data_IF_010423248551
#
_entry.id   IF_010423248551
#
_cell.length_a   1.000
_cell.length_b   1.000
_cell.length_c   1.000
_cell.angle_alpha   90.00
_cell.angle_beta   90.00
_cell.angle_gamma   90.00
#
_symmetry.space_group_name_H-M   'P 1'
#
loop_
_entity.id
_entity.type
_entity.pdbx_description
1 polymer ?
#
# COMPACT_ATOMS: atom_id res chain seq x y z
N UNK A 1 -1.69 -98.01 13.79
CA UNK A 1 -0.58 -98.27 12.94
C UNK A 1 -0.65 -97.29 11.87
N UNK A 2 0.60 -97.51 11.06
CA UNK A 2 1.09 -97.00 9.99
C UNK A 2 1.76 -95.14 10.04
N UNK A 3 2.87 -95.15 9.74
CA UNK A 3 3.23 -93.68 10.05
C UNK A 3 3.08 -92.72 9.07
N UNK A 4 3.46 -91.27 9.85
CA UNK A 4 3.36 -90.53 8.91
C UNK A 4 4.84 -89.54 7.70
N UNK A 5 4.19 -89.48 6.60
CA UNK A 5 5.57 -88.62 5.89
C UNK A 5 5.35 -87.46 5.95
N UNK A 6 6.63 -86.61 6.41
CA UNK A 6 7.32 -85.75 6.42
C UNK A 6 7.23 -85.43 5.20
N UNK A 7 6.65 -83.64 4.42
CA UNK A 7 7.17 -83.82 3.12
C UNK A 7 7.74 -81.94 3.66
N UNK A 8 8.86 -82.10 3.06
CA UNK A 8 10.07 -81.08 3.16
C UNK A 8 9.12 -79.64 2.48
N UNK A 9 9.42 -78.61 2.57
CA UNK A 9 9.26 -77.96 1.58
C UNK A 9 10.53 -76.97 2.13
N UNK A 10 11.38 -76.94 0.51
CA UNK A 10 12.02 -76.17 0.35
C UNK A 10 11.78 -74.49 0.08
N UNK A 11 11.64 -74.00 0.85
CA UNK A 11 11.43 -72.14 0.39
C UNK A 11 12.60 -71.54 -0.50
N UNK A 12 12.78 -71.52 -1.73
CA UNK A 12 13.59 -70.88 -2.19
C UNK A 12 13.20 -69.20 -1.73
N UNK A 13 14.17 -68.85 -1.07
CA UNK A 13 14.70 -67.26 -1.01
C UNK A 13 15.23 -66.98 -1.79
N UNK A 14 14.27 -65.63 -2.38
CA UNK A 14 14.39 -64.58 -3.41
C UNK A 14 14.79 -63.14 -2.97
N UNK A 15 16.13 -63.51 -2.53
CA UNK A 15 17.03 -62.05 -2.62
C UNK A 15 16.17 -60.67 -3.50
N UNK A 16 14.98 -60.40 -3.19
CA UNK A 16 14.88 -59.00 -3.90
C UNK A 16 15.96 -57.80 -3.90
N UNK A 17 16.97 -57.73 -5.02
CA UNK A 17 17.60 -56.29 -5.17
C UNK A 17 17.05 -55.27 -4.76
N UNK A 18 16.75 -54.60 -3.84
CA UNK A 18 16.88 -53.18 -3.62
C UNK A 18 17.45 -52.63 -4.47
N UNK A 19 17.20 -52.06 -5.55
CA UNK A 19 17.99 -50.78 -6.57
C UNK A 19 17.43 -49.14 -5.76
N UNK A 20 18.70 -49.06 -4.91
CA UNK A 20 18.89 -47.73 -3.79
C UNK A 20 19.04 -46.54 -5.13
N UNK A 21 17.56 -46.26 -6.12
CA UNK A 21 17.58 -45.61 -6.58
C UNK A 21 18.45 -43.76 -5.99
N UNK A 22 19.48 -43.10 -6.85
CA UNK A 22 19.82 -41.77 -6.07
C UNK A 22 18.66 -40.49 -6.13
N UNK A 23 18.72 -40.28 -5.24
CA UNK A 23 17.49 -39.15 -4.81
C UNK A 23 18.08 -37.91 -5.17
N UNK A 24 17.70 -38.12 -6.85
CA UNK A 24 17.99 -36.55 -7.14
C UNK A 24 17.69 -35.45 -5.99
N UNK A 25 18.36 -34.64 -5.42
CA UNK A 25 18.52 -33.26 -4.73
C UNK A 25 17.98 -32.44 -5.94
N UNK A 26 16.89 -31.89 -6.17
CA UNK A 26 16.68 -31.20 -6.81
C UNK A 26 17.00 -29.66 -5.88
N UNK A 27 18.00 -29.39 -6.60
CA UNK A 27 18.64 -28.18 -5.98
C UNK A 27 17.70 -26.98 -6.43
N UNK A 28 16.69 -26.90 -5.72
CA UNK A 28 15.89 -25.37 -6.59
C UNK A 28 16.88 -23.97 -6.67
N UNK A 29 17.64 -23.56 -7.54
CA UNK A 29 18.53 -22.66 -7.89
C UNK A 29 17.69 -21.30 -7.28
N UNK A 30 18.06 -20.61 -6.63
CA UNK A 30 17.16 -19.54 -5.94
C UNK A 30 17.96 -18.47 -7.37
N UNK A 31 16.88 -18.35 -8.32
CA UNK A 31 17.39 -16.83 -9.29
C UNK A 31 17.08 -15.73 -8.34
N UNK A 32 18.08 -14.79 -7.87
CA UNK A 32 17.83 -13.79 -7.30
C UNK A 32 17.42 -13.41 -8.36
N UNK A 33 15.85 -12.89 -8.06
CA UNK A 33 14.86 -11.83 -8.81
C UNK A 33 15.54 -10.45 -8.77
N UNK A 34 15.82 -10.29 -10.38
CA UNK A 34 16.45 -9.10 -11.01
C UNK A 34 15.71 -8.10 -10.31
N UNK A 35 16.96 -6.88 -9.55
CA UNK A 35 16.89 -6.20 -8.92
C UNK A 35 15.97 -4.83 -9.44
N UNK A 36 14.63 -5.14 -9.08
CA UNK A 36 13.84 -3.63 -9.54
C UNK A 36 13.99 -2.41 -9.23
N UNK A 37 15.00 -1.93 -10.36
CA UNK A 37 15.10 -0.55 -10.29
C UNK A 37 14.06 0.32 -10.05
N UNK A 38 13.71 1.09 -9.34
CA UNK A 38 12.43 2.05 -9.36
C UNK A 38 12.74 3.37 -10.39
N UNK A 39 12.85 3.46 -11.53
CA UNK A 39 12.62 3.99 -12.28
C UNK A 39 11.76 4.51 -13.61
N UNK A 40 10.57 4.79 -13.09
CA UNK A 40 9.67 5.11 -13.61
C UNK A 40 9.70 6.42 -14.51
N UNK A 41 8.95 6.40 -15.94
CA UNK A 41 9.16 7.35 -16.59
C UNK A 41 7.37 8.14 -17.05
N UNK A 42 7.90 10.02 -16.83
CA UNK A 42 6.42 10.07 -17.17
C UNK A 42 5.79 9.89 -18.36
N UNK A 43 4.55 9.95 -17.92
CA UNK A 43 3.48 9.50 -18.84
C UNK A 43 3.04 10.82 -19.55
N UNK A 44 1.79 10.99 -19.66
CA UNK A 44 1.28 12.41 -20.61
C UNK A 44 0.47 13.02 -19.40
N UNK A 45 0.68 13.98 -19.51
CA UNK A 45 -0.30 14.99 -18.41
C UNK A 45 -1.71 14.44 -18.18
N UNK A 46 -1.79 14.61 -17.04
CA UNK A 46 -3.58 14.23 -16.47
C UNK A 46 -4.04 15.30 -16.01
N UNK A 47 -4.86 15.87 -16.02
CA UNK A 47 -5.79 16.90 -14.99
C UNK A 47 -6.89 16.46 -13.84
N UNK A 48 -6.34 16.57 -13.16
CA UNK A 48 -7.39 16.22 -11.78
C UNK A 48 -7.96 17.29 -10.92
N UNK A 49 -9.10 17.56 -10.75
CA UNK A 49 -9.78 18.44 -9.47
C UNK A 49 -9.96 18.19 -8.60
N UNK A 50 -9.60 18.46 -7.12
CA UNK A 50 -9.24 17.62 -6.40
C UNK A 50 -10.75 19.00 -5.54
N UNK A 51 -11.32 18.91 -5.22
CA UNK A 51 -12.36 19.55 -3.95
C UNK A 51 -12.35 18.96 -2.49
N UNK A 52 -12.21 19.93 -1.60
CA UNK A 52 -12.42 19.59 -0.33
C UNK A 52 -13.29 20.09 0.71
N UNK A 53 -14.07 19.83 0.87
CA UNK A 53 -15.27 20.50 1.43
C UNK A 53 -15.30 20.38 3.12
N UNK A 54 -15.26 21.04 4.44
CA UNK A 54 -15.29 21.00 5.49
C UNK A 54 -16.50 21.75 5.83
N UNK A 55 -17.79 21.06 6.41
CA UNK A 55 -18.72 21.42 7.19
C UNK A 55 -18.34 21.58 8.65
N UNK A 56 -19.23 22.87 9.52
CA UNK A 56 -18.61 22.72 10.71
C UNK A 56 -20.12 22.76 11.24
N UNK A 57 -20.89 22.05 11.29
CA UNK A 57 -22.58 21.45 12.55
C UNK A 57 -22.52 22.67 13.41
N UNK A 58 -21.69 22.34 14.45
CA UNK A 58 -21.75 23.41 15.34
C UNK A 58 -20.63 23.46 16.22
N UNK A 59 -20.35 24.85 16.49
CA UNK A 59 -19.41 24.69 17.50
C UNK A 59 -19.48 25.62 18.69
N UNK A 60 -18.59 25.15 19.37
CA UNK A 60 -18.60 25.72 21.07
C UNK A 60 -17.27 26.48 20.64
N UNK A 61 -17.26 28.36 21.00
CA UNK A 61 -16.45 28.49 20.78
C UNK A 61 -15.86 29.09 19.21
N UNK A 62 -14.74 29.73 19.19
CA UNK A 62 -14.42 29.99 17.87
C UNK A 62 -13.23 29.07 17.34
N UNK A 63 -13.73 28.49 16.38
CA UNK A 63 -13.05 27.01 15.54
C UNK A 63 -12.34 27.46 14.57
N UNK A 64 -11.64 26.84 14.63
CA UNK A 64 -9.88 27.32 13.41
C UNK A 64 -9.53 25.81 12.70
N UNK A 65 -9.64 26.33 11.28
CA UNK A 65 -9.24 24.76 10.40
C UNK A 65 -7.66 25.18 9.39
N UNK A 66 -7.20 24.10 9.25
CA UNK A 66 -6.15 24.69 8.92
C UNK A 66 -6.37 23.08 7.63
N UNK A 67 -6.57 23.65 6.00
CA UNK A 67 -6.36 22.75 4.88
C UNK A 67 -5.22 23.03 4.11
N UNK A 68 -4.60 21.69 4.10
CA UNK A 68 -2.96 21.44 3.29
C UNK A 68 -4.11 22.47 1.84
N UNK A 69 -2.90 23.21 1.07
CA UNK A 69 -3.08 23.36 -0.16
C UNK A 69 -1.80 22.71 -1.18
N UNK A 70 -1.92 21.75 -1.98
CA UNK A 70 -1.36 21.49 -3.32
C UNK A 70 -0.22 22.67 -3.43
N UNK A 71 1.19 22.04 -3.23
CA UNK A 71 1.96 23.23 -3.78
C UNK A 71 3.17 22.60 -4.77
N UNK A 72 2.88 21.44 -5.08
CA UNK A 72 3.96 20.38 -5.63
C UNK A 72 4.55 21.49 -6.97
N UNK A 73 5.82 21.22 -7.25
CA UNK A 73 5.53 21.29 -8.76
C UNK A 73 7.06 20.39 -9.34
N UNK A 74 6.85 19.10 -9.77
CA UNK A 74 7.94 18.44 -10.07
C UNK A 74 7.83 17.93 -11.36
N UNK A 75 8.10 16.69 -12.04
CA UNK A 75 8.21 16.18 -13.55
C UNK A 75 6.76 15.24 -13.34
N UNK A 76 6.82 15.28 -12.02
CA UNK A 76 5.39 14.02 -11.51
C UNK A 76 4.05 14.16 -11.44
N UNK A 77 4.09 15.52 -10.57
CA UNK A 77 3.22 16.79 -10.44
C UNK A 77 3.36 18.15 -10.39
N UNK A 78 1.99 18.63 -10.84
CA UNK A 78 2.07 20.00 -10.75
C UNK A 78 0.88 20.20 -9.91
N UNK A 79 0.77 21.48 -8.77
CA UNK A 79 -0.33 21.92 -8.76
C UNK A 79 -0.66 23.70 -9.84
N UNK A 80 -1.81 23.50 -10.14
CA UNK A 80 -1.74 24.65 -11.23
C UNK A 80 -2.81 25.63 -10.27
N UNK A 81 -3.84 25.44 -9.89
CA UNK A 81 -4.58 26.87 -9.16
C UNK A 81 -4.90 25.87 -7.94
N UNK A 82 -5.73 26.97 -7.37
CA UNK A 82 -6.50 26.68 -5.81
C UNK A 82 -7.40 27.61 -6.06
N UNK A 83 -8.76 27.89 -5.54
CA UNK A 83 -9.62 28.48 -5.24
C UNK A 83 -10.42 27.63 -3.88
N UNK A 84 -10.78 28.87 -3.14
CA UNK A 84 -11.75 28.61 -1.66
C UNK A 84 -12.86 29.47 -2.17
N UNK A 85 -13.74 28.79 -1.33
CA UNK A 85 -15.09 29.66 -0.71
C UNK A 85 -15.18 29.57 0.32
N UNK A 86 -15.35 30.27 1.57
CA UNK A 86 -15.86 30.30 3.10
C UNK A 86 -16.50 31.30 3.43
N UNK A 87 -17.21 31.25 4.43
CA UNK A 87 -17.90 32.05 5.52
C UNK A 87 -17.25 32.54 6.86
N UNK A 88 -16.22 31.98 6.52
CA UNK A 88 -15.64 32.64 7.64
C UNK A 88 -14.11 33.26 7.38
N UNK A 89 -13.35 33.40 7.95
CA UNK A 89 -12.44 34.85 7.88
C UNK A 89 -11.21 33.74 7.32
N UNK A 90 -10.21 34.28 6.05
CA UNK A 90 -9.79 32.75 5.39
C UNK A 90 -8.61 33.58 5.10
N UNK A 91 -7.43 32.72 5.48
CA UNK A 91 -6.15 33.45 4.73
C UNK A 91 -5.18 31.73 4.36
N UNK A 92 -4.30 32.32 3.37
CA UNK A 92 -3.34 31.36 2.75
C UNK A 92 -2.37 31.75 3.69
N UNK A 93 -1.63 30.75 4.00
CA UNK A 93 -0.26 30.57 4.70
C UNK A 93 1.11 29.70 4.24
N UNK A 94 2.13 30.05 4.42
CA UNK A 94 3.15 29.46 4.25
C UNK A 94 3.69 28.94 5.34
N UNK A 95 4.63 27.69 5.17
CA UNK A 95 5.96 27.29 6.31
C UNK A 95 6.85 28.52 6.10
N UNK A 96 7.25 28.84 4.98
CA UNK A 96 8.21 29.61 4.65
C UNK A 96 9.66 28.51 4.41
N UNK A 97 9.50 27.54 4.77
CA UNK A 97 11.35 26.93 4.77
C UNK A 97 11.45 25.23 4.18
N UNK A 98 9.39 24.51 3.50
CA UNK A 98 9.94 24.02 2.90
C UNK A 98 8.45 23.99 1.79
N UNK A 99 7.91 25.45 1.62
CA UNK A 99 6.99 25.71 0.51
C UNK A 99 5.52 25.25 0.91
N UNK A 100 5.27 24.80 2.18
CA UNK A 100 3.88 23.80 2.68
C UNK A 100 2.90 25.71 2.32
N UNK A 101 1.79 24.97 1.44
CA UNK A 101 1.15 25.72 1.67
C UNK A 101 -0.55 25.66 2.41
N UNK A 102 -1.09 26.35 3.45
CA UNK A 102 -2.45 26.02 4.10
C UNK A 102 -3.06 26.84 3.82
N UNK A 103 -4.57 26.69 3.39
CA UNK A 103 -5.71 27.78 3.77
C UNK A 103 -6.15 27.56 5.33
N UNK A 104 -6.18 28.51 5.74
CA UNK A 104 -6.44 29.05 7.31
C UNK A 104 -7.81 29.48 6.97
N UNK A 105 -8.91 29.42 8.40
CA UNK A 105 -9.86 29.62 7.79
C UNK A 105 -10.15 29.75 9.88
N UNK A 106 -11.33 30.76 10.04
CA UNK A 106 -11.60 31.12 11.55
C UNK A 106 -12.51 31.36 11.47
N UNK A 107 -13.45 30.72 12.28
CA UNK A 107 -15.04 31.30 12.70
C UNK A 107 -15.10 32.11 13.65
N UNK A 108 -16.32 32.63 13.70
CA UNK A 108 -16.40 33.15 15.32
C UNK A 108 -17.08 32.56 15.69
N UNK A 109 -17.45 32.74 16.99
CA UNK A 109 -18.20 32.04 18.46
C UNK A 109 -19.15 31.73 18.04
N UNK A 110 -19.20 30.41 18.55
CA UNK A 110 -20.35 29.41 18.77
C UNK A 110 -21.02 29.80 16.46
N UNK A 111 -20.40 29.56 15.75
CA UNK A 111 -21.14 30.23 14.29
C UNK A 111 -22.04 28.32 14.31
N UNK A 112 -23.41 28.10 13.50
CA UNK A 112 -23.59 27.32 13.09
C UNK A 112 -23.58 27.42 11.30
N UNK A 113 -23.47 26.26 11.33
CA UNK A 113 -23.20 25.88 9.88
C UNK A 113 -21.92 26.50 9.21
N UNK A 114 -20.67 26.42 9.71
CA UNK A 114 -19.77 27.34 9.15
C UNK A 114 -19.42 26.34 7.41
N UNK A 115 -18.71 26.63 6.80
CA UNK A 115 -18.29 26.39 5.17
C UNK A 115 -17.11 26.46 4.69
N UNK A 116 -16.01 25.95 4.58
CA UNK A 116 -15.24 26.15 3.56
C UNK A 116 -14.79 24.85 2.33
#
# INVERSE_FOLDING_TARGET
>A
MTPARRSLLQGAVSFGALSLAPWSTASAQYTPAAERTFAPQPGDWRTFEVTTRVDIAKANGITRVWLPVPSVNTSWQKSEASSFNSNGITRMRSDGLQGVQMLYAEFAENIENGKV
#
